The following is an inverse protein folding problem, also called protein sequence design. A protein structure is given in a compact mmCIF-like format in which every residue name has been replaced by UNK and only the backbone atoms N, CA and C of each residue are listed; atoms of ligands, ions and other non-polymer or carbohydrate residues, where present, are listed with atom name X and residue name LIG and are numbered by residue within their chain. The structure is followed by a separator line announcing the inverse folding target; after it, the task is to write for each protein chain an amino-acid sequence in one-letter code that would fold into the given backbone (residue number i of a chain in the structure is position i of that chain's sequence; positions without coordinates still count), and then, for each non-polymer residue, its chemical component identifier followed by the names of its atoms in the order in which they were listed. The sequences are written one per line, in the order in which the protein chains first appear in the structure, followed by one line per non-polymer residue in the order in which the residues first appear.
data_IF_571769732114
#
_entry.id   IF_571769732114
#
_cell.length_a   1.000
_cell.length_b   1.000
_cell.length_c   1.000
_cell.angle_alpha   90.00
_cell.angle_beta   90.00
_cell.angle_gamma   90.00
#
_symmetry.space_group_name_H-M   'P 1'
#
loop_
_entity.id
_entity.type
_entity.pdbx_description
1 polymer ?
#
# COMPACT_ATOMS: atom_id res chain seq x y z
N UNK A 1 13.12 13.63 5.78
CA UNK A 1 14.00 13.06 4.89
C UNK A 1 14.94 14.03 4.41
N UNK A 2 14.73 14.61 3.26
CA UNK A 2 15.61 15.62 2.76
C UNK A 2 15.98 16.27 3.33
N UNK A 3 15.06 16.89 4.69
CA UNK A 3 15.43 18.28 5.16
C UNK A 3 16.98 17.56 6.74
N UNK A 4 16.81 16.14 6.78
CA UNK A 4 17.39 15.86 7.61
C UNK A 4 19.14 14.70 7.27
N UNK A 5 19.08 14.89 5.77
CA UNK A 5 19.77 13.95 5.10
C UNK A 5 19.41 12.50 5.71
N UNK A 6 18.58 11.76 5.83
CA UNK A 6 18.29 10.68 6.05
C UNK A 6 17.81 9.63 5.24
N UNK A 7 18.72 8.96 4.74
CA UNK A 7 18.07 8.11 3.76
C UNK A 7 17.54 7.15 4.47
N UNK A 8 17.76 6.31 5.38
CA UNK A 8 16.83 5.15 5.74
C UNK A 8 15.43 5.16 5.70
N UNK A 9 14.86 7.06 6.37
CA UNK A 9 13.24 7.38 6.12
C UNK A 9 12.70 7.92 4.89
N UNK A 10 13.99 8.15 4.27
CA UNK A 10 13.67 8.42 2.59
C UNK A 10 13.42 7.12 1.84
N UNK A 11 14.09 5.93 1.88
CA UNK A 11 13.87 4.32 1.90
C UNK A 11 12.48 4.28 2.33
N UNK A 12 12.32 3.97 3.50
CA UNK A 12 10.79 3.65 4.57
C UNK A 12 9.78 4.42 3.62
N UNK A 13 9.57 5.64 3.29
CA UNK A 13 8.65 6.42 3.00
C UNK A 13 8.01 6.09 1.57
N UNK A 14 9.02 5.85 0.51
CA UNK A 14 9.23 5.56 -0.77
C UNK A 14 8.44 4.14 -0.92
N UNK A 15 9.44 3.32 0.11
CA UNK A 15 8.86 1.77 0.14
C UNK A 15 7.21 1.41 0.84
N UNK A 16 6.85 2.51 1.50
CA UNK A 16 5.46 2.29 1.72
C UNK A 16 4.57 3.15 0.51
N UNK A 17 4.98 3.88 0.01
CA UNK A 17 4.10 4.50 -0.94
C UNK A 17 4.18 3.72 -2.11
N UNK A 18 4.97 3.17 -2.81
CA UNK A 18 5.12 2.26 -3.41
C UNK A 18 4.06 1.07 -3.18
N UNK A 19 4.29 0.10 -2.23
CA UNK A 19 3.89 -0.75 -1.66
C UNK A 19 2.03 -0.56 -1.64
N UNK A 20 1.59 0.97 -1.54
CA UNK A 20 0.15 1.16 -1.62
C UNK A 20 -0.17 1.23 -2.79
N UNK A 21 0.35 1.61 -3.46
CA UNK A 21 0.63 1.63 -4.90
C UNK A 21 0.20 -0.24 -5.75
N UNK A 22 1.35 -0.83 -5.46
CA UNK A 22 1.66 -2.15 -5.91
C UNK A 22 0.19 -3.30 -5.15
N UNK A 23 -0.28 -3.02 -4.30
CA UNK A 23 -1.63 -3.42 -3.20
C UNK A 23 -3.02 -2.98 -4.16
N UNK A 24 -3.14 -1.86 -4.39
CA UNK A 24 -4.24 -1.44 -5.26
C UNK A 24 -4.36 -2.06 -6.60
N UNK A 25 -2.73 -2.02 -7.19
CA UNK A 25 -2.91 -2.72 -8.48
C UNK A 25 -2.90 -4.70 -8.32
N UNK A 26 -2.64 -5.26 -7.69
CA UNK A 26 -2.63 -6.63 -6.93
C UNK A 26 -4.39 -6.79 -7.00
N UNK A 27 -5.40 -5.77 -7.20
CA UNK A 27 -6.49 -5.84 -6.68
C UNK A 27 -6.88 -6.21 -5.03
N UNK A 28 -6.33 -5.61 -4.47
CA UNK A 28 -6.37 -5.28 -2.89
C UNK A 28 -7.12 -4.25 -2.42
N UNK A 29 -7.85 -3.17 -2.73
CA UNK A 29 -8.25 -2.59 -2.71
C UNK A 29 -9.67 -1.85 -1.75
N UNK A 30 -9.77 -1.01 -1.30
CA UNK A 30 -11.36 -0.56 -0.38
C UNK A 30 -12.49 -0.01 -1.45
N UNK A 31 -13.24 0.58 -1.15
CA UNK A 31 -14.41 0.15 -1.64
C UNK A 31 -14.48 1.22 -2.65
N UNK A 32 -14.11 2.51 -2.55
CA UNK A 32 -14.23 3.27 -2.74
C UNK A 32 -13.47 3.17 -3.84
N UNK A 33 -12.44 2.71 -4.42
CA UNK A 33 -11.67 2.56 -5.36
C UNK A 33 -12.36 1.17 -6.03
N UNK A 34 -13.17 0.48 -5.79
CA UNK A 34 -13.34 -1.22 -6.24
C UNK A 34 -14.50 -0.09 -7.12
N UNK A 35 -15.44 0.47 -6.40
CA UNK A 35 -16.80 1.33 -7.25
C UNK A 35 -16.34 1.73 -8.74
N UNK A 36 -14.75 2.77 -8.71
CA UNK A 36 -14.62 2.99 -9.79
C UNK A 36 -14.07 2.02 -11.18
N UNK A 37 -13.52 0.74 -10.63
CA UNK A 37 -12.94 -0.10 -11.70
C UNK A 37 -14.48 -1.03 -12.21
N UNK A 38 -15.49 -1.53 -11.52
CA UNK A 38 -16.76 -1.81 -11.86
C UNK A 38 -17.36 -2.63 -10.54
N UNK A 39 -18.75 -2.85 -10.90
CA UNK A 39 -20.05 -3.27 -9.85
C UNK A 39 -19.65 -4.25 -9.31
N UNK A 40 -18.43 -5.34 -10.34
CA UNK A 40 -18.20 -6.63 -9.89
C UNK A 40 -17.13 -6.94 -9.26
N UNK A 41 -16.16 -5.89 -9.02
CA UNK A 41 -14.89 -5.43 -8.25
C UNK A 41 -15.17 -5.92 -7.03
N UNK A 42 -14.11 -6.75 -6.08
CA UNK A 42 -14.42 -7.20 -4.74
C UNK A 42 -13.61 -6.20 -4.00
N UNK A 43 -13.90 -5.77 -2.75
CA UNK A 43 -13.09 -4.64 -2.34
C UNK A 43 -12.96 -5.33 -0.67
N UNK A 44 -11.89 -4.84 -0.11
CA UNK A 44 -11.62 -5.05 1.40
C UNK A 44 -12.18 -3.96 2.58
N UNK A 45 -12.53 -4.40 3.75
CA UNK A 45 -12.74 -3.41 4.54
C UNK A 45 -11.96 -2.80 4.93
N UNK A 46 -11.98 -1.34 5.69
CA UNK A 46 -10.57 -0.70 6.26
C UNK A 46 -9.41 -1.46 7.02
N UNK A 47 -9.97 -2.02 7.85
CA UNK A 47 -8.55 -3.07 8.80
C UNK A 47 -8.27 -3.99 8.02
N UNK A 48 -8.94 -4.96 6.90
CA UNK A 48 -8.37 -5.34 6.00
C UNK A 48 -7.55 -5.10 4.76
N UNK A 49 -7.36 -3.95 4.15
CA UNK A 49 -6.80 -3.15 3.61
C UNK A 49 -4.98 -2.48 3.75
N UNK A 50 -5.62 -2.16 5.55
CA UNK A 50 -4.12 -1.91 6.06
C UNK A 50 -3.30 -3.11 6.44
N UNK A 51 -4.43 -4.33 6.94
CA UNK A 51 -3.44 -5.51 7.05
C UNK A 51 -2.85 -5.90 5.69
N UNK A 52 -2.97 -5.73 4.53
CA UNK A 52 -3.07 -5.90 3.69
C UNK A 52 -1.64 -5.27 3.28
N UNK A 53 -1.71 -3.65 3.50
CA UNK A 53 -0.55 -3.15 3.20
C UNK A 53 0.48 -3.27 4.48
N UNK A 54 0.18 -3.67 5.42
CA UNK A 54 1.72 -4.22 6.57
C UNK A 54 2.26 -5.50 6.02
N UNK A 55 1.57 -6.48 5.97
CA UNK A 55 1.80 -7.78 5.64
C UNK A 55 2.69 -7.37 3.47
N UNK A 56 2.57 -6.51 3.22
CA UNK A 56 3.56 -6.58 2.29
C UNK A 56 4.71 -5.07 2.38
N UNK A 57 4.59 -4.18 3.06
CA UNK A 57 5.55 -3.81 3.85
C UNK A 57 6.43 -4.27 4.32
N UNK A 58 5.96 -4.70 5.63
CA UNK A 58 7.13 -6.18 5.91
C UNK A 58 8.01 -7.12 4.80
N UNK A 59 7.42 -7.63 3.69
CA UNK A 59 7.87 -8.59 2.72
C UNK A 59 8.88 -7.25 1.85
N UNK A 60 8.67 -5.93 1.86
CA UNK A 60 9.65 -5.54 1.18
C UNK A 60 10.63 -4.82 1.53
N UNK A 61 10.37 -4.30 3.40
CA UNK A 61 11.52 -3.84 4.25
C UNK A 61 12.75 -5.29 4.47
N UNK A 62 12.01 -6.59 4.37
CA UNK A 62 12.93 -7.41 4.43
C UNK A 62 13.70 -8.02 3.18
N UNK A 63 13.77 -7.38 2.52
CA UNK A 63 14.95 -7.23 1.23
C UNK A 63 15.63 -6.27 1.42
#
# INVERSE_FOLDING_TARGET
AKLDNNAELAKFALTLEKVCVDTVEAGQMTKDLALLVGPDQKWLTTIGFLDAVDANLQKAMAA
#
